data_IF_209166459623
#
_entry.id   IF_209166459623
#
_cell.length_a   1.000
_cell.length_b   1.000
_cell.length_c   1.000
_cell.angle_alpha   90.00
_cell.angle_beta   90.00
_cell.angle_gamma   90.00
#
_symmetry.space_group_name_H-M   'P 1'
#
loop_
_entity.id
_entity.type
_entity.pdbx_description
1 polymer ?
#
# COMPACT_ATOMS: atom_id res chain seq x y z
N UNK A 1 -5.49 -13.69 26.57
CA UNK A 1 -4.28 -12.55 25.42
C UNK A 1 -5.00 -11.13 25.85
N UNK A 2 -3.69 -10.53 26.64
CA UNK A 2 -3.78 -9.28 26.96
C UNK A 2 -3.19 -7.91 26.25
N UNK A 3 -2.62 -8.69 25.66
CA UNK A 3 -1.92 -7.31 24.56
C UNK A 3 -3.13 -7.30 22.97
N UNK A 4 -3.73 -8.59 22.46
CA UNK A 4 -4.85 -8.07 21.59
C UNK A 4 -5.72 -7.41 21.91
N UNK A 5 -6.64 -7.75 23.37
CA UNK A 5 -7.17 -6.88 23.87
C UNK A 5 -7.45 -4.94 23.95
N UNK A 6 -6.18 -4.97 24.57
CA UNK A 6 -5.58 -3.34 24.39
C UNK A 6 -5.31 -2.96 23.09
N UNK A 7 -4.69 -3.96 21.83
CA UNK A 7 -4.89 -3.21 20.53
C UNK A 7 -6.68 -2.66 20.16
N UNK A 8 -7.60 -3.64 20.40
CA UNK A 8 -8.59 -3.03 20.20
C UNK A 8 -9.05 -2.20 20.78
N UNK A 9 -9.25 -2.49 22.08
CA UNK A 9 -9.30 -0.91 22.89
C UNK A 9 -8.86 0.41 22.46
N UNK A 10 -7.79 0.26 21.94
CA UNK A 10 -6.95 1.50 21.30
C UNK A 10 -8.00 2.23 20.43
N UNK A 11 -8.16 0.80 19.23
CA UNK A 11 -8.96 1.04 17.60
C UNK A 11 -10.50 1.63 18.09
N UNK A 12 -10.93 1.13 19.12
CA UNK A 12 -12.43 1.68 19.67
C UNK A 12 -12.26 3.06 20.09
N UNK A 13 -11.34 3.63 21.05
CA UNK A 13 -11.54 4.71 21.36
C UNK A 13 -10.97 5.87 20.55
N UNK A 14 -10.39 5.05 19.74
CA UNK A 14 -10.06 6.27 18.11
C UNK A 14 -11.43 6.02 17.13
N UNK A 15 -11.98 4.88 17.52
CA UNK A 15 -13.35 4.92 16.63
C UNK A 15 -13.12 4.40 14.91
N UNK A 16 -13.77 3.40 14.83
CA UNK A 16 -13.35 2.73 13.71
C UNK A 16 -14.12 3.58 12.25
N UNK A 17 -15.13 4.37 12.26
CA UNK A 17 -15.33 4.95 11.39
C UNK A 17 -14.41 6.51 10.87
N UNK A 18 -14.16 6.89 12.34
CA UNK A 18 -12.81 7.60 12.12
C UNK A 18 -11.69 7.44 11.33
N UNK A 19 -11.28 6.16 11.76
CA UNK A 19 -10.11 5.39 11.23
C UNK A 19 -10.57 5.28 9.51
N UNK A 20 -11.38 4.50 8.98
CA UNK A 20 -11.81 4.20 7.73
C UNK A 20 -11.76 5.67 6.82
N UNK A 21 -12.83 6.25 7.48
CA UNK A 21 -12.65 7.97 6.67
C UNK A 21 -11.21 8.62 6.45
N UNK A 22 -10.44 8.19 7.75
CA UNK A 22 -8.76 8.87 7.81
C UNK A 22 -7.77 7.92 6.70
N UNK A 23 -8.02 6.70 6.50
CA UNK A 23 -7.93 5.85 5.29
C UNK A 23 -8.02 6.19 3.50
N UNK A 24 -9.45 6.99 4.03
CA UNK A 24 -10.10 7.32 3.12
C UNK A 24 -9.57 8.38 2.09
N UNK A 25 -9.24 9.47 2.81
CA UNK A 25 -8.45 10.44 2.53
C UNK A 25 -6.76 10.25 2.26
N UNK A 26 -5.99 9.16 3.20
CA UNK A 26 -4.98 9.11 2.67
C UNK A 26 -4.72 8.52 1.26
N UNK A 27 -5.66 7.48 1.29
CA UNK A 27 -5.67 6.47 -0.05
C UNK A 27 -5.91 7.32 -1.12
N UNK A 28 -6.60 8.52 -1.60
CA UNK A 28 -7.53 9.32 -2.52
C UNK A 28 -5.71 10.03 -3.09
N UNK A 29 -5.49 11.08 -1.73
CA UNK A 29 -3.91 11.60 -1.97
C UNK A 29 -3.00 11.42 -2.19
N UNK A 30 -2.42 9.84 -1.83
CA UNK A 30 -1.56 8.62 -2.39
C UNK A 30 -1.78 8.55 -3.76
N UNK A 31 -2.65 8.17 -3.94
CA UNK A 31 -3.50 8.24 -5.44
C UNK A 31 -3.32 9.55 -6.39
N UNK A 32 -3.84 10.54 -6.20
CA UNK A 32 -3.36 11.53 -6.58
C UNK A 32 -1.87 12.23 -7.11
N UNK A 33 -1.48 11.84 -5.84
CA UNK A 33 0.13 12.13 -5.61
C UNK A 33 1.50 11.07 -6.40
N UNK A 34 1.16 9.78 -6.82
CA UNK A 34 1.52 8.63 -7.48
C UNK A 34 1.00 8.58 -8.51
N UNK A 35 -0.17 9.05 -9.20
CA UNK A 35 -0.87 9.35 -10.90
C UNK A 35 0.37 10.04 -10.99
N UNK A 36 0.75 11.57 -10.57
CA UNK A 36 1.40 12.53 -10.96
C UNK A 36 2.82 11.98 -11.81
N UNK A 37 3.06 10.53 -10.89
CA UNK A 37 4.90 9.84 -11.49
C UNK A 37 4.82 9.44 -13.10
N UNK A 38 5.52 10.00 -14.07
CA UNK A 38 5.15 9.52 -15.44
C UNK A 38 5.44 8.08 -15.37
N UNK A 39 6.25 7.29 -14.82
CA UNK A 39 6.52 5.89 -14.88
C UNK A 39 6.08 4.93 -13.82
N UNK A 40 5.03 5.70 -13.04
CA UNK A 40 4.58 4.76 -11.61
C UNK A 40 3.09 4.47 -12.79
N UNK A 41 2.90 3.18 -12.51
CA UNK A 41 1.66 2.44 -12.35
C UNK A 41 1.16 1.78 -10.99
N UNK A 42 -0.28 2.13 -10.74
CA UNK A 42 -0.51 1.45 -9.44
C UNK A 42 -1.42 0.21 -10.43
N UNK A 43 -1.19 -0.80 -9.32
CA UNK A 43 -2.37 -1.95 -9.01
C UNK A 43 -3.91 -1.64 -8.44
N UNK A 44 -4.45 -2.03 -9.20
CA UNK A 44 -6.21 -1.52 -8.10
C UNK A 44 -6.13 -0.52 -7.75
N UNK A 45 -7.72 -0.58 -8.50
CA UNK A 45 -8.59 0.84 -8.25
C UNK A 45 -10.03 0.43 -8.19
N UNK A 46 -10.17 -0.46 -7.60
CA UNK A 46 -11.78 -0.86 -7.38
C UNK A 46 -12.53 0.26 -6.48
N UNK A 47 -13.41 1.09 -6.97
CA UNK A 47 -14.27 1.50 -5.51
C UNK A 47 -14.60 0.97 -4.25
N UNK A 48 -14.13 2.12 -2.69
CA UNK A 48 -14.50 1.26 -1.48
C UNK A 48 -12.80 0.29 -1.41
N UNK A 49 -12.06 0.08 -2.24
CA UNK A 49 -11.02 -0.35 -1.54
C UNK A 49 -10.35 -0.03 -0.78
N UNK A 50 -9.54 -0.24 0.03
CA UNK A 50 -8.74 0.73 1.37
C UNK A 50 -7.75 0.70 1.16
N UNK A 51 -6.94 1.60 1.86
CA UNK A 51 -5.59 2.16 1.60
C UNK A 51 -4.32 1.12 1.41
N UNK A 52 -4.37 0.73 1.12
CA UNK A 52 -3.25 -0.21 0.35
C UNK A 52 -2.74 0.16 -1.27
N UNK A 53 -1.75 0.79 -1.65
CA UNK A 53 -1.28 1.20 -3.15
C UNK A 53 -0.15 -0.01 -3.14
N UNK A 54 -0.44 -1.05 -4.24
CA UNK A 54 1.07 -1.59 -5.02
C UNK A 54 0.97 -1.08 -6.38
N UNK A 55 2.17 -0.75 -6.89
CA UNK A 55 2.80 -0.30 -7.88
C UNK A 55 4.02 -0.49 -8.75
N UNK A 56 4.73 -0.56 -9.72
CA UNK A 56 5.61 -0.62 -10.08
C UNK A 56 6.02 0.60 -11.23
N UNK A 57 7.36 1.00 -10.84
CA UNK A 57 8.61 2.05 -11.79
C UNK A 57 8.64 1.15 -13.27
N UNK A 58 8.08 1.95 -14.26
CA UNK A 58 8.88 1.13 -15.93
C UNK A 58 10.23 1.15 -15.62
N UNK A 59 10.66 0.10 -15.77
CA UNK A 59 11.80 -0.28 -16.16
C UNK A 59 12.90 0.11 -14.76
N UNK A 60 12.37 -0.64 -13.51
CA UNK A 60 13.03 -0.62 -12.41
C UNK A 60 12.23 -1.45 -11.48
N UNK A 61 12.99 -2.56 -11.04
CA UNK A 61 13.04 -3.83 -10.36
C UNK A 61 12.42 -3.16 -8.97
N UNK A 62 10.98 -3.54 -8.56
CA UNK A 62 10.46 -3.27 -6.88
C UNK A 62 11.58 -3.32 -5.97
N UNK A 63 12.52 -4.48 -5.59
CA UNK A 63 13.18 -4.25 -4.54
C UNK A 63 14.46 -3.33 -4.73
N UNK A 64 14.80 -2.50 -6.14
CA UNK A 64 15.77 -1.46 -5.83
C UNK A 64 14.89 -0.20 -5.14
N UNK A 65 13.76 -0.19 -5.80
CA UNK A 65 12.93 0.79 -5.57
C UNK A 65 12.97 1.02 -3.70
N UNK A 66 12.25 -0.46 -3.37
CA UNK A 66 12.31 -0.13 -1.66
C UNK A 66 13.52 -0.25 -1.43
N UNK A 67 14.59 -0.36 -1.46
CA UNK A 67 16.00 -0.34 -1.36
C UNK A 67 16.78 1.00 -1.17
N UNK A 68 16.29 1.72 -2.08
CA UNK A 68 16.68 3.31 -2.60
C UNK A 68 15.88 4.05 -1.65
N UNK A 69 14.40 3.80 -1.23
CA UNK A 69 13.80 4.95 -0.53
C UNK A 69 13.69 4.23 0.92
N UNK A 70 14.18 3.17 1.57
CA UNK A 70 14.32 2.64 3.10
C UNK A 70 16.01 3.80 3.29
N UNK A 71 16.75 4.11 2.06
CA UNK A 71 17.66 4.81 2.91
C UNK A 71 17.09 6.20 3.39
N UNK A 72 16.24 6.41 2.73
CA UNK A 72 15.14 8.06 3.11
C UNK A 72 14.69 7.88 4.79
N UNK A 73 14.35 6.80 5.03
CA UNK A 73 13.70 6.32 6.03
C UNK A 73 12.06 5.80 5.84
N UNK A 74 11.42 5.51 4.83
CA UNK A 74 10.37 5.29 4.01
C UNK A 74 10.55 3.79 3.69
N UNK A 75 9.56 3.09 4.49
CA UNK A 75 9.67 1.69 5.02
C UNK A 75 8.21 0.90 3.68
N UNK A 76 8.68 0.23 2.80
CA UNK A 76 7.82 -0.33 2.41
C UNK A 76 8.14 -1.51 2.10
N UNK A 77 7.41 -2.35 1.08
CA UNK A 77 7.56 -3.57 1.03
C UNK A 77 7.81 -3.93 -0.41
N UNK A 78 8.46 -4.45 -1.14
CA UNK A 78 8.77 -5.37 -2.83
C UNK A 78 8.35 -6.89 -2.21
N UNK A 79 7.89 -7.28 -3.23
CA UNK A 79 7.89 -8.89 -4.03
C UNK A 79 6.43 -9.22 -4.07
N UNK A 80 6.13 -10.43 -3.78
CA UNK A 80 4.90 -11.57 -4.33
C UNK A 80 3.68 -11.31 -3.62
N UNK A 81 3.96 -10.31 -1.90
CA UNK A 81 3.00 -10.28 -1.32
C UNK A 81 2.40 -11.20 -0.80
N UNK A 82 2.95 -12.38 -0.76
CA UNK A 82 2.05 -14.16 -0.69
C UNK A 82 0.61 -14.08 -1.47
N UNK A 83 0.62 -13.23 -2.90
CA UNK A 83 -0.11 -13.52 -3.54
C UNK A 83 0.39 -13.55 -5.23
N UNK A 84 1.03 -14.65 -5.68
CA UNK A 84 1.47 -14.81 -6.70
C UNK A 84 1.01 -15.24 -8.12
N UNK A 85 -0.04 -15.90 -8.18
CA UNK A 85 -1.09 -15.62 -9.07
C UNK A 85 -1.60 -14.58 -9.26
N UNK A 86 -2.11 -13.48 -8.29
CA UNK A 86 -2.52 -12.49 -8.60
C UNK A 86 -1.21 -11.51 -9.85
N UNK A 87 -0.01 -11.81 -9.01
CA UNK A 87 0.78 -10.72 -9.72
C UNK A 87 0.95 -11.73 -11.39
N UNK A 88 1.12 -12.87 -11.20
CA UNK A 88 0.95 -13.83 -12.56
C UNK A 88 -0.07 -12.89 -13.60
N UNK A 89 -1.17 -12.90 -12.89
CA UNK A 89 -2.31 -12.47 -13.67
C UNK A 89 -2.00 -10.40 -14.42
N UNK A 90 -1.45 -10.25 -13.68
CA UNK A 90 -0.71 -8.87 -13.76
C UNK A 90 0.45 -8.82 -15.04
N UNK A 91 0.67 -9.38 -15.13
CA UNK A 91 1.98 -9.99 -15.89
C UNK A 91 3.45 -9.63 -15.24
N UNK A 92 3.24 -9.38 -13.75
CA UNK A 92 4.53 -8.88 -13.11
C UNK A 92 4.95 -10.07 -11.86
N UNK A 93 6.15 -9.49 -11.65
CA UNK A 93 7.15 -11.04 -10.45
C UNK A 93 6.93 -10.51 -9.54
N UNK A 94 6.99 -9.12 -8.85
CA UNK A 94 6.80 -8.30 -8.14
C UNK A 94 6.33 -6.67 -8.13
N UNK A 95 5.69 -6.62 -6.88
CA UNK A 95 5.18 -5.02 -6.72
C UNK A 95 5.90 -4.21 -5.56
#
# INVERSE_FOLDING_TARGET
AIGLGAALDYMDSVGRERIAAHEEDLKIYAHERLRAINSLRIFGDAPGKGAIISFELQGIHAHDVSMVIDRQGVAVRAGTHCAQPLLKRFGVTST
#
